data_IF_245839984900
#
_entry.id   IF_245839984900
#
_cell.length_a   1.000
_cell.length_b   1.000
_cell.length_c   1.000
_cell.angle_alpha   90.00
_cell.angle_beta   90.00
_cell.angle_gamma   90.00
#
_symmetry.space_group_name_H-M   'P 1'
#
loop_
_entity.id
_entity.type
_entity.pdbx_description
1 polymer ?
#
# COMPACT_ATOMS: atom_id res chain seq x y z
N UNK A 1 10.64 -0.21 8.16
CA UNK A 1 9.22 -1.16 6.98
C UNK A 1 8.34 -1.63 7.47
N UNK A 2 6.95 -1.35 6.78
CA UNK A 2 5.56 -1.71 6.60
C UNK A 2 5.37 -3.18 6.76
N UNK A 3 3.94 -3.08 6.59
CA UNK A 3 3.63 -4.45 6.45
C UNK A 3 1.88 -3.85 6.26
N UNK A 4 1.89 -4.10 4.54
CA UNK A 4 0.70 -3.61 3.84
C UNK A 4 -0.52 -5.35 3.18
N UNK A 5 -1.12 -5.39 3.39
CA UNK A 5 -2.14 -6.64 2.64
C UNK A 5 -2.98 -6.48 1.41
N UNK A 6 -2.68 -6.98 0.89
CA UNK A 6 -3.16 -7.39 -0.33
C UNK A 6 -4.83 -7.80 -0.70
N UNK A 7 -4.97 -7.60 -1.14
CA UNK A 7 -6.91 -8.05 -1.96
C UNK A 7 -6.88 -9.46 -1.49
N UNK A 8 -6.06 -9.98 -1.78
CA UNK A 8 -6.23 -12.03 -1.62
C UNK A 8 -6.14 -12.22 0.05
N UNK A 9 -5.58 -10.89 0.72
CA UNK A 9 -5.09 -11.59 1.91
C UNK A 9 -4.02 -11.94 2.37
N UNK A 10 -2.74 -11.41 1.68
CA UNK A 10 -1.54 -11.62 1.74
C UNK A 10 -0.79 -10.33 2.66
N UNK A 11 0.09 -10.84 2.93
CA UNK A 11 0.77 -9.85 3.95
C UNK A 11 2.01 -9.61 3.27
N UNK A 12 2.64 -8.36 2.76
CA UNK A 12 3.32 -8.22 2.42
C UNK A 12 4.75 -6.81 3.09
N UNK A 13 5.48 -7.19 3.42
CA UNK A 13 6.64 -6.64 4.19
C UNK A 13 7.66 -5.83 3.23
N UNK A 14 6.95 -4.61 3.19
CA UNK A 14 7.67 -3.44 2.35
C UNK A 14 9.25 -2.61 3.33
N UNK A 15 9.78 -2.51 2.32
CA UNK A 15 11.26 -1.41 2.99
C UNK A 15 10.93 -0.04 2.18
N UNK A 16 10.92 0.82 3.42
CA UNK A 16 10.31 2.61 3.00
C UNK A 16 10.57 2.44 1.78
N UNK A 17 12.12 2.59 1.84
CA UNK A 17 13.10 2.48 0.19
C UNK A 17 12.57 2.31 -0.97
N UNK A 18 11.38 1.05 -0.84
CA UNK A 18 11.25 0.52 -2.43
C UNK A 18 9.71 1.17 -2.55
N UNK A 19 9.56 1.65 -2.01
CA UNK A 19 7.94 2.61 -1.64
C UNK A 19 8.38 3.62 -2.73
N UNK A 20 7.95 3.64 -3.79
CA UNK A 20 8.10 4.82 -5.17
C UNK A 20 6.72 5.40 -4.74
N UNK A 21 5.85 5.43 -4.93
CA UNK A 21 4.87 6.24 -4.48
C UNK A 21 2.90 4.95 -4.08
N UNK A 22 2.27 5.91 -3.28
CA UNK A 22 0.96 5.37 -2.76
C UNK A 22 -0.16 6.38 -3.38
N UNK A 23 -0.64 5.79 -3.59
CA UNK A 23 -2.53 6.49 -4.44
C UNK A 23 -3.49 5.91 -3.63
N UNK A 24 -4.21 7.02 -3.69
CA UNK A 24 -6.12 6.08 -3.24
C UNK A 24 -6.59 5.10 -4.38
N UNK A 25 -6.95 4.24 -4.41
CA UNK A 25 -8.17 4.19 -5.11
C UNK A 25 -9.47 4.55 -5.38
N UNK A 26 -9.90 4.82 -6.66
CA UNK A 26 -11.31 5.10 -7.10
C UNK A 26 -12.35 4.26 -6.45
N UNK A 27 -13.14 4.64 -6.13
CA UNK A 27 -14.41 4.61 -5.36
C UNK A 27 -14.84 3.20 -6.46
N UNK A 28 -14.72 2.70 -7.16
CA UNK A 28 -15.11 1.85 -8.54
C UNK A 28 -14.37 0.15 -7.87
N UNK A 29 -12.65 0.96 -7.51
CA UNK A 29 -11.70 0.28 -7.09
C UNK A 29 -12.07 -0.82 -5.71
N UNK A 30 -12.78 0.22 -4.62
CA UNK A 30 -13.16 -0.38 -3.17
C UNK A 30 -14.01 -1.00 -3.64
N UNK A 31 -14.96 -1.49 -4.40
CA UNK A 31 -15.82 -2.38 -4.85
C UNK A 31 -15.09 -4.17 -4.50
N UNK A 32 -13.96 -3.62 -5.15
CA UNK A 32 -13.10 -4.88 -5.41
C UNK A 32 -11.92 -5.02 -4.08
N UNK A 33 -12.20 -4.38 -3.15
CA UNK A 33 -11.76 -4.47 -2.03
C UNK A 33 -10.11 -4.20 -2.34
N UNK A 34 -10.11 -2.97 -3.11
CA UNK A 34 -8.76 -2.31 -3.15
C UNK A 34 -9.18 -0.71 -2.68
N UNK A 35 -8.03 -0.65 -1.64
CA UNK A 35 -8.66 0.89 -1.00
C UNK A 35 -7.13 1.92 -1.63
N UNK A 36 -5.97 1.42 -1.71
CA UNK A 36 -4.92 2.06 -2.14
C UNK A 36 -4.34 1.34 -3.35
N UNK A 37 -3.21 1.92 -3.59
CA UNK A 37 -2.19 1.10 -4.91
C UNK A 37 -1.30 1.76 -4.41
N UNK A 38 -0.05 0.89 -3.97
CA UNK A 38 1.77 1.06 -4.06
C UNK A 38 2.15 0.47 -4.95
N UNK A 39 2.88 1.32 -5.40
CA UNK A 39 4.03 1.27 -6.42
C UNK A 39 5.14 1.03 -5.69
N UNK A 40 5.92 0.16 -6.52
CA UNK A 40 7.39 -0.08 -6.06
C UNK A 40 8.44 0.60 -7.10
N UNK A 41 9.87 0.83 -6.83
CA UNK A 41 10.83 1.15 -7.66
C UNK A 41 10.84 0.20 -8.50
N UNK A 42 10.92 -1.18 -8.53
CA UNK A 42 10.78 -2.39 -9.51
C UNK A 42 9.69 -2.18 -10.34
N UNK A 43 8.69 -1.28 -10.17
CA UNK A 43 7.50 -1.36 -11.20
C UNK A 43 6.05 -1.73 -11.32
N UNK A 44 6.54 -3.00 -9.93
CA UNK A 44 5.24 -3.33 -9.55
C UNK A 44 4.62 -2.86 -8.60
N UNK A 45 3.13 -2.70 -8.70
CA UNK A 45 1.71 -2.58 -8.34
C UNK A 45 1.22 -3.14 -7.73
N UNK A 46 0.83 -2.83 -6.52
CA UNK A 46 -0.12 -3.77 -5.49
C UNK A 46 -1.26 -3.25 -4.87
N UNK A 47 -2.06 -3.30 -5.00
CA UNK A 47 -3.94 -3.29 -4.41
C UNK A 47 -3.89 -3.79 -3.43
N UNK A 48 -3.78 -2.84 -2.68
CA UNK A 48 -4.07 -3.17 -0.69
C UNK A 48 -4.80 -2.33 -0.03
N UNK A 49 -5.81 -3.30 0.82
CA UNK A 49 -6.98 -3.01 1.58
C UNK A 49 -6.85 -2.26 2.87
N UNK A 50 -5.52 -1.49 2.79
CA UNK A 50 -5.49 -0.55 3.68
C UNK A 50 -5.94 1.23 3.04
N UNK A 51 -6.60 1.53 3.71
CA UNK A 51 -6.49 3.13 2.86
C UNK A 51 -4.98 4.03 2.83
N UNK A 52 -4.78 4.94 1.76
CA UNK A 52 -3.59 5.64 1.80
C UNK A 52 -2.83 5.92 2.71
N UNK A 53 -3.70 6.59 3.43
CA UNK A 53 -3.43 7.64 4.92
C UNK A 53 -3.02 6.41 6.20
N UNK A 54 -3.22 4.95 6.24
CA UNK A 54 -2.87 4.23 6.97
C UNK A 54 -1.26 3.88 6.77
N UNK A 55 -1.63 3.63 5.28
CA UNK A 55 -0.05 3.28 4.47
C UNK A 55 0.74 4.23 4.89
N UNK A 56 0.34 5.43 4.80
CA UNK A 56 1.24 6.46 5.01
C UNK A 56 1.80 6.66 6.48
N UNK A 57 0.34 6.65 7.23
CA UNK A 57 1.08 6.92 8.75
C UNK A 57 2.05 5.19 8.98
N UNK A 58 2.06 4.51 8.58
CA UNK A 58 2.81 3.22 9.11
C UNK A 58 4.22 3.95 8.16
N UNK A 59 4.03 4.66 6.95
CA UNK A 59 5.51 4.86 6.51
C UNK A 59 6.08 6.06 7.65
N UNK A 60 5.59 6.78 7.76
CA UNK A 60 6.16 8.37 9.06
C UNK A 60 6.78 7.19 10.82
N UNK A 61 5.65 6.29 10.74
CA UNK A 61 5.95 5.75 12.14
C UNK A 61 7.38 4.76 11.91
N UNK A 62 7.66 4.30 11.00
CA UNK A 62 8.62 3.41 10.61
C UNK A 62 9.85 3.87 10.30
N UNK A 63 9.61 5.31 10.15
CA UNK A 63 10.75 6.03 10.31
C UNK A 63 11.88 6.70 11.12
N UNK A 64 11.20 6.27 12.59
CA UNK A 64 12.16 6.52 13.81
C UNK A 64 12.85 5.84 14.30
#
# INVERSE_FOLDING_TARGET
MITITDTKGQKHHLALEAIARVSEASAACRWHGVHAYIKTFDGQELGVREDAEQVLAQMEAGSV
#
